data_IF_103398053556
#
_entry.id   IF_103398053556
#
_cell.length_a   1.000
_cell.length_b   1.000
_cell.length_c   1.000
_cell.angle_alpha   90.00
_cell.angle_beta   90.00
_cell.angle_gamma   90.00
#
_symmetry.space_group_name_H-M   'P 1'
#
loop_
_entity.id
_entity.type
_entity.pdbx_description
1 polymer ?
#
# COMPACT_ATOMS: atom_id res chain seq x y z
N UNK A 1 0.13 -10.16 -2.52
CA UNK A 1 1.08 -9.26 -2.59
C UNK A 1 1.15 -7.66 -2.03
N UNK A 2 0.91 -7.46 -2.77
CA UNK A 2 0.67 -5.77 -2.70
C UNK A 2 -0.48 -5.25 -1.33
N UNK A 3 -1.49 -6.02 -1.60
CA UNK A 3 -2.64 -5.62 -0.83
C UNK A 3 -2.07 -6.02 1.08
N UNK A 4 -1.22 -7.51 0.76
CA UNK A 4 -0.73 -7.55 2.09
C UNK A 4 0.49 -7.22 2.60
N UNK A 5 0.67 -6.60 1.48
CA UNK A 5 2.40 -5.44 2.40
C UNK A 5 1.57 -4.00 3.22
N UNK A 6 0.51 -3.69 1.93
CA UNK A 6 -0.51 -2.44 2.15
C UNK A 6 -1.10 -2.80 3.99
N UNK A 7 -1.56 -3.44 4.06
CA UNK A 7 -2.15 -3.92 5.50
C UNK A 7 -1.60 -4.49 6.50
N UNK A 8 -0.01 -4.98 5.90
CA UNK A 8 1.09 -5.06 7.28
C UNK A 8 1.49 -3.46 8.02
N UNK A 9 1.09 -2.04 7.05
CA UNK A 9 2.06 -1.16 7.19
C UNK A 9 1.09 -0.10 7.09
N UNK A 10 -0.52 -0.60 7.38
CA UNK A 10 -1.43 0.59 7.53
C UNK A 10 -1.51 1.49 6.47
N UNK A 11 -1.74 0.94 4.85
CA UNK A 11 -1.56 2.10 4.10
C UNK A 11 -0.28 2.84 3.30
N UNK A 12 0.66 2.52 4.50
CA UNK A 12 2.06 3.43 4.45
C UNK A 12 2.71 2.80 2.74
N UNK A 13 2.43 3.55 1.42
CA UNK A 13 2.88 3.02 0.50
C UNK A 13 5.01 2.87 0.75
N UNK A 14 5.43 3.74 1.40
CA UNK A 14 7.05 3.50 1.72
C UNK A 14 7.43 2.74 1.98
N UNK A 15 6.79 2.55 3.45
CA UNK A 15 7.28 1.31 4.14
C UNK A 15 7.15 0.04 3.02
N UNK A 16 5.59 -0.13 3.10
CA UNK A 16 5.18 -1.46 2.31
C UNK A 16 6.05 -1.36 0.82
N UNK A 17 6.92 -0.85 0.00
CA UNK A 17 7.66 -0.78 -1.00
C UNK A 17 9.13 -1.11 -0.46
N UNK A 18 9.22 -0.64 0.45
CA UNK A 18 10.55 -0.87 1.00
C UNK A 18 10.68 -2.82 1.24
N UNK A 19 9.48 -2.51 2.57
CA UNK A 19 9.52 -4.36 2.77
C UNK A 19 9.23 -5.73 1.38
N UNK A 20 8.59 -4.71 0.39
CA UNK A 20 8.55 -5.69 -0.84
C UNK A 20 9.79 -5.78 -1.79
N UNK A 21 10.44 -4.57 -1.25
CA UNK A 21 11.83 -4.45 -2.12
C UNK A 21 11.98 -3.89 -3.49
N UNK A 22 10.97 -3.09 -3.43
CA UNK A 22 10.74 -2.19 -5.16
C UNK A 22 11.13 -1.05 -4.73
N UNK A 23 10.96 0.10 -5.63
CA UNK A 23 10.80 1.30 -5.68
C UNK A 23 9.28 1.62 -5.75
N UNK A 24 9.05 3.12 -4.67
CA UNK A 24 7.69 3.59 -4.70
C UNK A 24 6.91 3.54 -6.06
N UNK A 25 7.43 3.97 -7.02
CA UNK A 25 6.45 4.46 -8.33
C UNK A 25 6.43 3.41 -8.82
N UNK A 26 6.99 2.09 -8.57
CA UNK A 26 6.38 0.63 -9.18
C UNK A 26 5.44 0.36 -8.36
N UNK A 27 5.71 0.21 -6.89
CA UNK A 27 4.36 -0.10 -6.11
C UNK A 27 3.29 0.73 -6.46
N UNK A 28 3.07 2.02 -7.43
CA UNK A 28 2.15 3.11 -7.28
C UNK A 28 1.63 2.56 -8.37
N UNK A 29 1.95 1.88 -9.03
CA UNK A 29 2.03 1.57 -10.58
C UNK A 29 1.31 0.49 -10.26
N UNK A 30 1.77 -1.01 -9.57
CA UNK A 30 0.98 -1.81 -9.22
C UNK A 30 -0.67 -1.71 -8.57
N UNK A 31 -0.51 -1.16 -8.01
CA UNK A 31 -1.50 -0.58 -7.35
C UNK A 31 -2.61 0.18 -8.42
N UNK A 32 -2.12 1.16 -9.21
CA UNK A 32 -2.90 1.35 -10.05
C UNK A 32 -3.60 0.47 -10.98
N UNK A 33 -2.89 -0.61 -11.26
CA UNK A 33 -3.09 -1.34 -12.25
C UNK A 33 -4.19 -2.56 -11.58
N UNK A 34 -4.03 -2.81 -10.52
CA UNK A 34 -5.10 -3.86 -9.67
C UNK A 34 -6.34 -2.95 -8.96
N UNK A 35 -6.20 -1.71 -8.99
CA UNK A 35 -7.22 -0.75 -8.37
C UNK A 35 -7.37 -0.65 -6.88
N UNK A 36 -6.09 -0.57 -6.42
CA UNK A 36 -5.73 -1.05 -4.95
C UNK A 36 -5.04 0.83 -4.86
N UNK A 37 -6.05 1.10 -4.01
CA UNK A 37 -5.67 2.53 -2.44
C UNK A 37 -5.39 2.45 -1.45
N UNK A 38 -4.03 2.94 -1.22
CA UNK A 38 -3.32 2.84 -0.07
C UNK A 38 -4.63 3.77 1.45
N UNK A 39 -5.52 4.19 0.71
CA UNK A 39 -6.06 4.82 1.67
C UNK A 39 -7.25 3.53 2.41
N UNK A 40 -7.99 3.12 1.36
CA UNK A 40 -8.40 1.84 1.61
C UNK A 40 -8.03 1.20 2.64
N UNK A 41 -6.62 1.18 3.53
CA UNK A 41 -6.07 0.53 4.27
C UNK A 41 -5.96 1.38 5.62
N UNK A 42 -5.72 2.85 5.18
CA UNK A 42 -5.88 3.68 6.07
C UNK A 42 -7.22 3.76 7.50
N UNK A 43 -8.26 4.07 6.34
CA UNK A 43 -9.68 4.32 6.47
C UNK A 43 -10.36 4.26 7.70
N UNK A 44 -9.63 2.34 7.94
CA UNK A 44 -10.70 1.56 9.10
C UNK A 44 -9.75 2.42 10.57
N UNK A 45 -8.72 3.37 10.46
CA UNK A 45 -7.94 3.56 11.68
C UNK A 45 -8.17 5.16 11.54
N UNK A 46 -8.30 5.61 10.45
CA UNK A 46 -9.13 7.54 10.61
C UNK A 46 -10.49 7.57 11.13
N UNK A 47 -10.89 6.40 10.37
CA UNK A 47 -12.38 6.67 10.78
C UNK A 47 -12.57 6.51 11.79
N UNK A 48 -11.57 5.41 12.90
CA UNK A 48 -12.35 5.44 13.94
C UNK A 48 -12.04 6.48 15.16
#
# INVERSE_FOLDING_TARGET
FVERALSRHAGNVSSAATEAGIERQYFHKIMKRFGIRSQDFRLKVASS
#
